data_IF_509101506241
#
_entry.id   IF_509101506241
#
_cell.length_a   1.000
_cell.length_b   1.000
_cell.length_c   1.000
_cell.angle_alpha   90.00
_cell.angle_beta   90.00
_cell.angle_gamma   90.00
#
_symmetry.space_group_name_H-M   'P 1'
#
loop_
_entity.id
_entity.type
_entity.pdbx_description
1 polymer ?
#
# COMPACT_ATOMS: atom_id res chain seq x y z
N UNK A 1 22.32 -23.93 6.56
CA UNK A 1 22.10 -22.80 7.45
C UNK A 1 20.77 -22.12 7.98
N UNK A 2 20.91 -21.89 8.99
CA UNK A 2 18.86 -21.69 9.70
C UNK A 2 18.12 -20.36 8.58
N UNK A 3 17.48 -20.46 7.67
CA UNK A 3 16.41 -19.03 7.26
C UNK A 3 16.70 -18.15 8.58
N UNK A 4 17.01 -16.93 7.93
CA UNK A 4 16.62 -15.67 8.76
C UNK A 4 15.41 -15.35 8.35
N UNK A 5 14.58 -14.59 9.34
CA UNK A 5 13.48 -13.65 8.82
C UNK A 5 14.03 -12.18 9.88
N UNK A 6 13.84 -10.99 9.10
CA UNK A 6 13.77 -9.63 10.25
C UNK A 6 12.46 -9.01 10.13
N UNK A 7 12.01 -8.89 11.55
CA UNK A 7 10.89 -7.92 11.98
C UNK A 7 11.31 -6.56 11.84
N UNK A 8 10.63 -5.95 11.12
CA UNK A 8 10.47 -4.49 11.37
C UNK A 8 9.60 -3.88 11.82
N UNK A 9 9.56 -2.80 12.72
CA UNK A 9 8.49 -2.69 13.36
C UNK A 9 8.18 -0.83 12.94
N UNK A 10 7.18 -0.59 12.63
CA UNK A 10 6.80 0.40 12.19
C UNK A 10 5.37 1.28 13.14
N UNK A 11 5.53 0.43 14.59
CA UNK A 11 4.40 1.15 15.44
C UNK A 11 2.96 0.11 15.06
N UNK A 12 1.78 0.51 15.12
CA UNK A 12 0.88 0.36 15.12
C UNK A 12 -0.38 -0.24 16.29
N UNK A 13 -1.38 -0.73 16.24
CA UNK A 13 -2.02 -1.55 17.24
C UNK A 13 -1.34 -2.72 17.74
N UNK A 14 -0.84 -3.56 16.72
CA UNK A 14 -0.03 -4.53 17.75
C UNK A 14 1.45 -4.38 18.30
N UNK A 15 1.74 -3.48 18.70
CA UNK A 15 2.88 -2.75 19.62
C UNK A 15 2.07 -1.85 20.18
N UNK A 16 0.99 -1.66 20.87
CA UNK A 16 0.06 -0.77 21.46
C UNK A 16 0.26 -1.20 22.84
N UNK A 17 0.12 -1.04 23.90
CA UNK A 17 -0.33 -1.05 25.07
C UNK A 17 -1.44 -0.13 25.84
N UNK A 18 -2.37 -0.48 26.70
CA UNK A 18 -3.06 0.18 27.68
C UNK A 18 -2.23 1.38 28.19
N UNK A 19 -3.28 2.51 28.39
CA UNK A 19 -2.44 3.80 28.73
C UNK A 19 -3.40 4.04 30.56
N UNK A 20 -2.77 4.57 31.31
CA UNK A 20 -3.38 4.90 32.37
C UNK A 20 -4.42 6.20 32.20
N UNK A 21 -3.98 6.80 31.17
CA UNK A 21 -4.84 8.08 30.93
C UNK A 21 -6.12 7.55 29.92
N UNK A 22 -6.42 6.06 29.82
CA UNK A 22 -7.46 5.71 29.04
C UNK A 22 -6.77 5.41 27.62
N UNK A 23 -7.07 4.67 26.72
CA UNK A 23 -7.00 4.97 24.97
C UNK A 23 -5.50 3.66 25.18
N UNK A 24 -5.12 3.23 24.04
CA UNK A 24 -3.94 2.42 23.79
C UNK A 24 -2.26 3.38 23.31
N UNK A 25 -1.08 3.28 23.66
CA UNK A 25 -0.12 3.61 23.22
C UNK A 25 0.92 3.01 22.57
N UNK A 26 1.98 3.35 21.86
CA UNK A 26 3.01 2.51 21.50
C UNK A 26 3.74 1.93 22.61
N UNK A 27 3.93 0.87 23.24
CA UNK A 27 4.38 0.30 23.99
C UNK A 27 5.47 -1.07 24.12
N UNK A 28 4.99 -1.75 23.13
CA UNK A 28 5.76 -3.04 22.62
C UNK A 28 7.24 -2.76 21.40
N UNK A 29 8.30 -3.19 22.04
CA UNK A 29 9.76 -3.42 21.34
C UNK A 29 9.69 -4.56 19.91
N UNK A 30 9.97 -4.46 18.94
CA UNK A 30 9.93 -5.81 17.79
C UNK A 30 9.95 -7.64 18.92
N UNK A 31 11.13 -7.05 19.67
CA UNK A 31 11.99 -8.60 20.44
C UNK A 31 10.68 -9.03 21.45
N UNK A 32 9.69 -8.05 22.08
CA UNK A 32 8.53 -8.60 22.74
C UNK A 32 7.60 -8.53 22.06
N UNK A 33 7.36 -8.29 20.97
CA UNK A 33 6.15 -9.13 19.98
C UNK A 33 6.54 -10.83 19.39
N UNK A 34 7.56 -10.59 19.30
CA UNK A 34 8.18 -11.75 18.81
C UNK A 34 7.91 -13.01 20.44
N UNK A 35 8.42 -12.46 21.23
CA UNK A 35 7.90 -13.34 22.49
C UNK A 35 6.82 -13.46 22.97
N UNK A 36 5.74 -12.67 22.64
CA UNK A 36 4.60 -12.96 22.86
C UNK A 36 3.84 -13.92 21.89
N UNK A 37 4.44 -14.36 20.92
CA UNK A 37 3.66 -15.42 19.96
C UNK A 37 3.79 -16.63 20.09
N UNK A 38 3.04 -17.32 20.70
CA UNK A 38 3.08 -18.74 20.57
C UNK A 38 3.80 -19.33 19.54
N UNK A 39 4.47 -20.58 19.78
CA UNK A 39 4.74 -21.91 18.50
C UNK A 39 6.27 -20.73 17.82
N UNK A 40 6.33 -19.61 17.76
CA UNK A 40 7.43 -18.86 16.87
C UNK A 40 8.76 -19.83 17.64
N UNK A 41 9.17 -19.79 18.76
CA UNK A 41 10.61 -20.19 19.26
C UNK A 41 10.57 -22.06 18.55
N UNK A 42 9.70 -22.71 17.99
CA UNK A 42 9.65 -24.01 17.40
C UNK A 42 10.01 -24.21 16.01
N UNK A 43 9.53 -23.02 15.33
CA UNK A 43 10.18 -22.96 13.97
C UNK A 43 11.53 -23.01 13.45
N UNK A 44 12.16 -22.93 14.37
CA UNK A 44 13.71 -23.15 14.28
C UNK A 44 14.46 -22.34 13.07
N UNK A 45 13.84 -21.09 13.23
CA UNK A 45 14.21 -19.77 12.32
C UNK A 45 15.07 -19.07 12.89
N UNK A 46 16.06 -18.12 12.77
CA UNK A 46 16.96 -17.17 13.20
C UNK A 46 15.65 -15.93 12.84
N UNK A 47 15.13 -15.30 14.02
CA UNK A 47 14.40 -13.85 14.02
C UNK A 47 15.23 -12.97 14.54
N UNK A 48 15.38 -11.91 13.94
CA UNK A 48 15.84 -10.59 14.28
C UNK A 48 14.62 -9.76 14.18
N UNK A 49 14.15 -8.95 15.21
CA UNK A 49 13.55 -8.02 15.54
C UNK A 49 14.32 -6.65 15.54
N UNK A 50 13.97 -5.19 14.95
CA UNK A 50 14.24 -4.06 15.16
C UNK A 50 12.64 -2.95 14.60
N UNK A 51 13.07 -2.42 15.61
CA UNK A 51 12.14 -0.75 15.49
C UNK A 51 12.66 0.69 14.36
N UNK A 52 11.81 0.49 13.33
CA UNK A 52 12.39 1.92 12.74
C UNK A 52 11.83 3.37 13.14
N UNK A 53 10.51 2.63 13.57
CA UNK A 53 9.39 3.65 13.85
C UNK A 53 8.38 3.32 14.96
N UNK A 54 7.81 4.47 15.70
CA UNK A 54 6.80 3.72 16.78
C UNK A 54 5.63 4.98 16.55
N UNK A 55 5.05 5.20 15.55
CA UNK A 55 3.87 5.75 15.20
C UNK A 55 2.93 5.40 14.54
N UNK A 56 1.30 5.93 15.22
CA UNK A 56 0.46 6.02 14.62
C UNK A 56 0.41 5.52 12.83
N UNK A 57 0.37 4.66 12.38
CA UNK A 57 0.03 5.04 10.68
C UNK A 57 -0.24 6.09 9.94
N UNK A 58 -1.71 6.32 10.81
CA UNK A 58 -1.83 8.01 10.25
C UNK A 58 -0.97 8.96 10.28
N UNK A 59 -0.07 9.08 10.95
CA UNK A 59 0.66 9.59 11.24
C UNK A 59 2.20 9.68 10.57
N UNK A 60 2.20 8.54 9.37
CA UNK A 60 3.84 8.37 8.84
C UNK A 60 3.14 8.87 7.83
N UNK A 61 5.02 9.71 6.81
CA UNK A 61 4.81 10.57 5.80
C UNK A 61 5.66 9.35 4.97
N UNK A 62 5.91 9.81 3.48
CA UNK A 62 6.61 9.71 2.69
C UNK A 62 8.50 9.22 2.99
N UNK A 63 9.11 9.71 3.81
CA UNK A 63 10.50 9.80 4.48
C UNK A 63 10.66 8.68 5.17
N UNK A 64 9.29 8.67 6.29
CA UNK A 64 8.94 7.02 6.80
C UNK A 64 9.16 5.90 6.12
N UNK A 65 8.61 5.83 5.20
CA UNK A 65 8.33 4.81 3.89
C UNK A 65 9.67 4.50 2.92
N UNK A 66 10.56 5.99 2.89
CA UNK A 66 11.80 5.33 1.97
C UNK A 66 12.54 5.20 3.05
N UNK A 67 12.85 5.30 4.07
CA UNK A 67 13.61 5.07 5.80
C UNK A 67 13.00 3.74 5.45
N UNK A 68 11.96 2.93 5.98
CA UNK A 68 11.32 1.73 5.27
C UNK A 68 12.15 0.95 4.60
N UNK A 69 12.25 1.29 3.33
CA UNK A 69 12.38 0.73 2.24
C UNK A 69 14.30 0.13 1.69
N UNK A 70 14.83 1.38 2.59
CA UNK A 70 16.07 1.28 2.83
C UNK A 70 16.40 0.07 3.67
N UNK A 71 15.49 0.16 4.91
CA UNK A 71 15.89 -1.10 5.86
C UNK A 71 15.78 -2.36 6.16
N UNK A 72 14.56 -2.44 4.91
CA UNK A 72 14.35 -3.68 3.99
C UNK A 72 15.30 -4.13 3.28
N UNK A 73 15.77 -3.28 2.39
CA UNK A 73 17.58 -3.50 1.34
C UNK A 73 18.22 -3.72 2.22
N UNK A 74 18.16 -3.62 3.37
CA UNK A 74 19.54 -3.79 4.63
C UNK A 74 19.82 -4.91 5.05
N UNK A 75 18.30 -5.49 5.63
CA UNK A 75 18.39 -7.08 6.22
C UNK A 75 18.73 -7.78 5.34
N UNK A 76 18.20 -7.51 3.87
CA UNK A 76 17.89 -8.78 2.86
C UNK A 76 19.43 -8.66 2.35
N UNK A 77 20.41 -7.60 2.41
CA UNK A 77 21.42 -7.72 1.73
C UNK A 77 22.37 -8.61 2.81
N UNK A 78 21.77 -8.08 4.26
CA UNK A 78 22.36 -8.63 5.46
C UNK A 78 22.24 -10.38 5.23
N UNK A 79 21.54 -10.88 4.48
CA UNK A 79 21.26 -12.34 4.46
C UNK A 79 19.42 -12.80 4.95
N UNK A 80 19.24 -11.56 5.14
CA UNK A 80 17.46 -11.83 5.41
C UNK A 80 16.86 -13.01 4.09
N UNK A 81 16.37 -13.93 4.36
CA UNK A 81 15.53 -14.98 3.79
C UNK A 81 13.87 -14.31 3.42
N UNK A 82 13.75 -13.71 4.41
CA UNK A 82 12.13 -12.99 4.21
C UNK A 82 12.57 -11.70 5.40
N UNK A 83 11.38 -10.85 5.35
CA UNK A 83 11.34 -9.58 5.98
C UNK A 83 9.63 -9.98 6.20
N UNK A 84 9.32 -8.71 7.68
CA UNK A 84 8.29 -8.73 7.62
C UNK A 84 8.21 -7.44 8.72
N UNK A 85 7.02 -6.96 8.05
CA UNK A 85 7.16 -5.45 8.40
C UNK A 85 5.98 -5.73 9.73
N UNK A 86 5.84 -4.92 10.81
CA UNK A 86 5.09 -4.48 11.69
C UNK A 86 4.25 -3.33 11.79
N UNK A 87 2.92 -2.87 11.55
CA UNK A 87 2.48 -1.76 10.55
C UNK A 87 0.99 -1.72 11.41
N UNK A 88 0.72 -0.21 11.72
CA UNK A 88 -0.47 0.40 11.50
C UNK A 88 -1.54 -0.10 10.37
N UNK A 89 -2.69 -0.12 10.78
CA UNK A 89 -3.92 -0.69 9.44
C UNK A 89 -4.31 0.48 8.86
N UNK A 90 -4.28 1.33 9.39
CA UNK A 90 -4.84 2.66 8.38
C UNK A 90 -4.15 2.60 7.14
N UNK A 91 -2.82 2.45 6.93
CA UNK A 91 -1.92 2.82 5.63
C UNK A 91 -1.12 1.40 5.21
N UNK A 92 -1.64 0.42 5.53
CA UNK A 92 -0.95 -1.05 5.36
C UNK A 92 -1.35 -0.98 3.32
N UNK A 93 -2.08 -0.54 3.03
CA UNK A 93 -2.47 -0.61 1.81
C UNK A 93 -1.58 0.09 0.52
N UNK A 94 -0.98 1.08 1.06
CA UNK A 94 0.26 2.18 0.97
C UNK A 94 1.24 1.82 1.00
N UNK A 95 1.63 1.58 2.06
CA UNK A 95 3.21 0.95 2.60
C UNK A 95 3.45 -0.18 1.72
N UNK A 96 2.53 -1.15 1.65
CA UNK A 96 2.76 -2.13 0.80
C UNK A 96 3.15 -2.06 -0.71
N UNK A 97 2.35 -1.31 -1.22
CA UNK A 97 2.23 -0.87 -2.73
C UNK A 97 3.63 -0.05 -2.92
N UNK A 98 4.23 0.76 -1.75
CA UNK A 98 5.24 1.58 -1.99
C UNK A 98 6.56 0.48 -1.64
N UNK A 99 7.17 -0.29 -0.92
CA UNK A 99 7.61 -1.66 -0.81
C UNK A 99 7.51 -2.78 -1.95
N UNK A 100 6.33 -2.69 -2.60
CA UNK A 100 5.84 -3.48 -3.63
C UNK A 100 7.09 -3.09 -4.92
N UNK A 101 6.99 -1.41 -4.62
CA UNK A 101 7.61 -0.75 -6.20
C UNK A 101 8.91 -0.35 -5.65
N UNK A 102 9.98 -0.53 -4.11
CA UNK A 102 10.78 -0.54 -4.16
C UNK A 102 11.66 -0.87 -3.35
N UNK A 103 11.49 -2.50 -3.71
CA UNK A 103 12.28 -3.61 -3.24
C UNK A 103 13.06 -4.21 -4.58
N UNK A 104 13.89 -4.39 -4.65
CA UNK A 104 14.24 -5.12 -5.78
C UNK A 104 14.70 -6.51 -5.24
N UNK A 105 13.86 -7.15 -5.01
CA UNK A 105 14.31 -8.75 -4.64
C UNK A 105 13.31 -9.76 -4.55
N UNK A 106 13.68 -11.05 -4.63
CA UNK A 106 12.68 -11.97 -4.93
C UNK A 106 12.30 -13.06 -2.98
N UNK A 107 13.17 -12.51 -2.51
CA UNK A 107 12.25 -12.74 -1.05
C UNK A 107 11.23 -11.69 -0.85
N UNK A 108 10.49 -12.58 -0.08
CA UNK A 108 9.14 -12.01 0.20
C UNK A 108 9.46 -10.98 1.40
N UNK A 109 8.93 -9.76 1.37
CA UNK A 109 8.46 -8.78 2.21
C UNK A 109 6.68 -8.76 2.62
N UNK A 110 6.76 -8.96 3.93
CA UNK A 110 5.04 -9.39 3.99
C UNK A 110 5.02 -8.17 4.99
N UNK A 111 3.76 -7.42 4.81
CA UNK A 111 3.43 -6.31 5.92
C UNK A 111 2.05 -6.76 6.50
N UNK A 112 2.21 -6.96 8.09
CA UNK A 112 1.15 -7.42 8.79
C UNK A 112 0.46 -6.07 9.58
N UNK A 113 -0.07 -6.47 10.38
CA UNK A 113 -1.00 -5.49 11.58
C UNK A 113 -2.06 -6.33 12.64
N UNK A 114 -2.80 -5.48 13.11
CA UNK A 114 -3.75 -6.13 14.13
C UNK A 114 -4.89 -5.14 14.02
N UNK A 115 -5.93 -5.41 13.65
CA UNK A 115 -7.37 -4.73 13.93
C UNK A 115 -7.96 -4.89 15.32
N UNK A 116 -7.27 -5.65 16.66
CA UNK A 116 -7.83 -5.67 18.18
C UNK A 116 -6.16 -5.03 18.83
N UNK A 117 -6.46 -4.47 19.90
CA UNK A 117 -5.53 -3.96 20.56
C UNK A 117 -4.83 -5.67 21.69
N UNK A 118 -3.91 -5.86 21.53
CA UNK A 118 -3.35 -7.09 22.27
C UNK A 118 -4.21 -6.99 23.29
N UNK A 119 -4.43 -6.52 24.46
CA UNK A 119 -5.19 -6.98 25.97
C UNK A 119 -6.64 -7.67 25.37
N UNK A 120 -7.18 -6.99 24.07
CA UNK A 120 -8.49 -7.35 23.83
C UNK A 120 -8.65 -8.76 24.08
N UNK A 121 -10.20 -9.57 23.96
CA UNK A 121 -10.50 -10.86 23.75
C UNK A 121 -10.51 -11.06 22.41
N UNK A 122 -9.67 -12.11 21.53
CA UNK A 122 -9.27 -12.66 20.38
C UNK A 122 -8.97 -11.40 20.16
N UNK A 123 -7.47 -11.06 20.58
CA UNK A 123 -6.83 -10.28 19.96
C UNK A 123 -5.61 -10.54 18.41
N UNK A 124 -6.28 -10.49 17.31
CA UNK A 124 -5.58 -10.96 16.11
C UNK A 124 -3.74 -10.77 15.76
N UNK A 125 -3.27 -10.13 16.42
CA UNK A 125 -1.88 -9.74 16.39
C UNK A 125 -1.27 -10.79 16.05
N UNK A 126 -1.12 -11.83 17.29
CA UNK A 126 -0.12 -12.89 17.16
C UNK A 126 -0.12 -13.56 16.22
N UNK A 127 -1.37 -14.18 15.56
CA UNK A 127 -2.20 -15.28 14.95
C UNK A 127 -1.14 -14.50 13.21
N UNK A 128 -1.56 -13.06 13.24
CA UNK A 128 -1.30 -12.45 12.11
C UNK A 128 0.15 -12.48 11.97
N UNK A 129 0.92 -11.84 13.29
CA UNK A 129 2.11 -11.96 13.05
C UNK A 129 2.78 -13.14 12.89
N UNK A 130 2.21 -14.26 13.03
CA UNK A 130 3.00 -15.76 13.12
C UNK A 130 2.53 -16.24 11.73
N UNK A 131 1.54 -15.74 11.00
CA UNK A 131 0.71 -16.44 9.67
C UNK A 131 1.81 -15.14 8.36
N UNK A 132 2.59 -14.17 9.24
CA UNK A 132 3.23 -13.10 8.15
C UNK A 132 4.64 -13.85 7.88
N UNK A 133 5.18 -14.52 9.24
CA UNK A 133 6.49 -15.06 9.32
C UNK A 133 6.13 -16.55 8.61
N UNK A 134 5.11 -17.24 8.79
CA UNK A 134 5.46 -18.18 7.87
C UNK A 134 5.37 -17.90 5.92
N UNK A 135 4.80 -17.03 5.87
CA UNK A 135 4.91 -16.52 4.10
C UNK A 135 5.50 -16.09 4.11
N UNK A 136 6.48 -14.86 4.89
CA UNK A 136 8.17 -14.68 5.02
C UNK A 136 9.27 -16.16 4.62
N UNK A 137 8.78 -17.10 5.06
CA UNK A 137 9.63 -18.50 4.96
C UNK A 137 9.27 -19.52 3.41
N UNK A 138 7.80 -18.59 3.35
CA UNK A 138 7.32 -19.40 2.17
C UNK A 138 8.41 -19.28 0.75
N UNK A 139 8.49 -20.81 0.29
CA UNK A 139 9.30 -20.72 -1.01
C UNK A 139 8.58 -20.30 -2.42
N UNK A 140 6.97 -20.70 -2.13
CA UNK A 140 5.99 -19.83 -3.44
C UNK A 140 5.51 -18.84 -3.27
N UNK A 141 6.40 -18.12 -2.18
CA UNK A 141 5.75 -16.60 -1.91
C UNK A 141 6.92 -15.62 -2.55
N UNK A 142 8.37 -16.25 -2.77
CA UNK A 142 9.06 -15.69 -3.78
C UNK A 142 8.77 -15.29 -4.70
N UNK A 143 9.38 -13.85 -5.21
CA UNK A 143 8.73 -13.20 -6.38
C UNK A 143 7.67 -12.82 -6.46
N UNK A 144 6.62 -12.65 -5.66
CA UNK A 144 5.28 -12.63 -5.71
C UNK A 144 5.24 -10.85 -4.93
N UNK A 145 6.20 -10.19 -5.15
CA UNK A 145 6.48 -8.85 -4.54
C UNK A 145 6.13 -8.80 -3.07
N UNK A 146 5.85 -7.32 -2.71
CA UNK A 146 5.48 -7.20 -1.40
C UNK A 146 4.01 -8.17 -1.14
N UNK A 147 3.78 -8.39 -0.45
CA UNK A 147 2.65 -9.05 0.10
C UNK A 147 2.27 -8.32 1.54
N UNK A 148 0.40 -8.65 2.19
CA UNK A 148 -0.30 -8.35 2.92
C UNK A 148 -1.05 -9.47 3.85
N UNK A 149 -0.62 -9.54 4.98
CA UNK A 149 -1.37 -10.84 5.90
C UNK A 149 -1.88 -10.39 6.89
N UNK A 150 -3.27 -10.57 6.99
CA UNK A 150 -4.33 -10.07 7.79
C UNK A 150 -5.48 -11.48 7.68
N UNK A 151 -5.78 -11.80 9.02
CA UNK A 151 -6.83 -13.19 9.13
C UNK A 151 -7.03 -14.46 8.17
N UNK A 152 -5.65 -14.80 8.41
CA UNK A 152 -5.15 -15.61 6.92
C UNK A 152 -5.35 -15.14 6.01
N UNK A 153 -5.35 -14.44 5.43
CA UNK A 153 -5.65 -14.54 4.24
C UNK A 153 -4.04 -13.98 3.45
N UNK A 154 -4.02 -14.24 2.30
CA UNK A 154 -2.45 -13.65 1.40
C UNK A 154 -2.86 -12.47 0.71
N UNK A 155 -2.33 -11.42 0.46
CA UNK A 155 -2.78 -10.86 -0.35
C UNK A 155 -1.51 -9.69 -1.71
N UNK A 156 -2.16 -10.05 -2.81
CA UNK A 156 -0.89 -8.69 -3.23
C UNK A 156 -1.25 -7.41 -2.76
N UNK A 157 0.17 -7.04 -2.77
CA UNK A 157 0.11 -5.10 -2.03
C UNK A 157 -0.79 -4.29 -3.43
N UNK A 158 -0.79 -4.75 -4.60
CA UNK A 158 -1.61 -4.12 -5.37
C UNK A 158 -2.77 -3.91 -5.60
N UNK A 159 -3.02 -4.82 -5.08
CA UNK A 159 -5.05 -5.20 -5.16
C UNK A 159 -5.36 -5.25 -3.73
N UNK A 160 -4.88 -5.51 -2.39
CA UNK A 160 -5.51 -5.25 -1.27
C UNK A 160 -5.52 -3.80 -0.66
N UNK A 161 -6.62 -3.57 -0.11
CA UNK A 161 -7.06 -2.51 0.79
C UNK A 161 -7.91 -2.76 1.87
N UNK A 162 -8.00 -1.81 2.89
CA UNK A 162 -9.10 -1.62 3.98
C UNK A 162 -10.66 -1.30 4.13
N UNK A 163 -11.30 -2.26 3.54
CA UNK A 163 -12.74 -2.01 3.41
C UNK A 163 -13.40 -2.30 4.58
N UNK A 164 -13.30 -2.33 6.08
CA UNK A 164 -13.49 -2.28 7.10
C UNK A 164 -13.28 -1.61 8.00
N UNK A 165 -13.79 -0.69 8.89
CA UNK A 165 -13.13 0.01 9.91
C UNK A 165 -12.85 -0.61 11.14
N UNK A 166 -12.77 -1.93 11.45
CA UNK A 166 -12.79 -2.58 12.71
C UNK A 166 -13.13 -3.99 12.58
N UNK A 167 -13.30 -4.96 11.26
CA UNK A 167 -13.46 -6.64 11.13
C UNK A 167 -11.49 -6.46 11.43
N UNK A 168 -11.72 -7.79 11.73
CA UNK A 168 -10.74 -8.92 11.46
C UNK A 168 -10.39 -9.13 10.18
N UNK A 169 -11.26 -9.14 9.69
CA UNK A 169 -11.25 -9.44 8.17
C UNK A 169 -11.47 -8.14 7.06
N UNK A 170 -11.03 -7.46 8.20
CA UNK A 170 -10.81 -6.06 7.38
C UNK A 170 -10.14 -5.88 5.58
N UNK A 171 -8.63 -6.22 5.54
CA UNK A 171 -8.72 -6.62 4.45
C UNK A 171 -8.95 -7.10 3.15
N UNK A 172 -8.89 -6.66 1.76
CA UNK A 172 -9.58 -7.45 0.88
C UNK A 172 -8.60 -7.43 -0.14
N UNK A 173 -8.85 -8.09 -1.47
CA UNK A 173 -8.68 -7.93 -2.84
C UNK A 173 -9.62 -7.79 -3.29
N UNK A 174 -10.51 -6.52 -4.08
CA UNK A 174 -11.58 -6.16 -4.62
C UNK A 174 -11.44 -7.04 -5.86
N UNK A 175 -12.20 -7.53 -7.00
CA UNK A 175 -12.20 -8.52 -8.17
C UNK A 175 -10.87 -9.40 -8.59
N UNK A 176 -10.16 -9.19 -7.61
CA UNK A 176 -8.89 -10.50 -8.00
C UNK A 176 -8.85 -11.30 -6.54
N UNK A 177 -9.62 -11.21 -5.48
CA UNK A 177 -9.56 -12.04 -4.50
C UNK A 177 -7.57 -12.41 -3.68
N UNK A 178 -7.57 -12.99 -2.41
CA UNK A 178 -6.20 -12.94 -2.01
C UNK A 178 -5.35 -13.94 -2.87
N UNK A 179 -3.84 -13.87 -2.76
CA UNK A 179 -3.10 -14.80 -3.46
C UNK A 179 -2.77 -16.07 -2.60
N UNK A 180 -3.33 -16.48 -1.88
CA UNK A 180 -3.40 -17.58 -1.12
C UNK A 180 -3.91 -17.48 0.21
N UNK A 181 -4.12 -18.55 1.11
CA UNK A 181 -4.57 -18.44 2.29
C UNK A 181 -3.83 -19.67 3.44
N UNK A 182 -3.36 -18.82 4.51
CA UNK A 182 -2.99 -19.49 5.89
C UNK A 182 -4.19 -21.05 5.99
N UNK A 183 -4.08 -22.20 6.22
CA UNK A 183 -4.58 -23.15 5.96
C UNK A 183 -3.46 -24.65 7.15
N UNK A 184 -4.05 -24.47 8.11
CA UNK A 184 -3.75 -25.24 9.62
C UNK A 184 -1.96 -24.89 9.55
N UNK A 185 -1.85 -23.35 10.02
CA UNK A 185 -1.01 -22.87 9.79
C UNK A 185 0.06 -22.99 8.53
N UNK A 186 0.20 -23.31 7.59
CA UNK A 186 1.04 -23.27 6.27
C UNK A 186 0.71 -22.44 4.95
N UNK A 187 1.10 -21.83 4.91
CA UNK A 187 0.83 -21.36 3.12
C UNK A 187 0.10 -21.89 2.19
N UNK A 188 -0.48 -21.72 1.42
CA UNK A 188 -1.01 -22.11 0.53
C UNK A 188 -1.26 -21.40 -0.68
N UNK A 189 -0.49 -20.73 -1.77
CA UNK A 189 -0.36 -19.82 -2.72
C UNK A 189 -0.64 -20.10 -3.79
N UNK A 190 -1.54 -19.23 -4.59
CA UNK A 190 -1.40 -19.66 -6.04
C UNK A 190 -0.78 -18.46 -7.14
N UNK A 191 -0.27 -17.20 -6.07
CA UNK A 191 -0.25 -16.25 -6.39
C UNK A 191 0.33 -15.88 -7.95
N UNK A 192 -0.20 -14.88 -8.69
CA UNK A 192 0.64 -14.72 -9.95
C UNK A 192 2.01 -13.65 -10.05
N UNK A 193 2.36 -13.57 -10.75
CA UNK A 193 3.46 -12.68 -10.94
C UNK A 193 3.90 -10.94 -10.56
N UNK A 194 4.37 -10.47 -9.86
CA UNK A 194 4.78 -9.26 -9.55
C UNK A 194 4.91 -8.39 -10.82
N UNK A 195 4.19 -6.93 -11.33
CA UNK A 195 4.73 -6.48 -12.47
C UNK A 195 6.06 -6.38 -12.25
N UNK A 196 7.19 -6.43 -13.25
CA UNK A 196 8.87 -6.35 -13.12
C UNK A 196 8.94 -4.56 -13.27
N UNK A 197 8.49 -4.50 -11.78
CA UNK A 197 9.00 -2.71 -11.77
C UNK A 197 9.41 -2.14 -10.78
N UNK A 198 10.53 -1.84 -10.47
CA UNK A 198 11.28 -1.11 -9.72
C UNK A 198 11.81 0.39 -10.23
N UNK A 199 11.24 0.82 -8.59
CA UNK A 199 11.93 2.64 -8.40
C UNK A 199 12.78 2.70 -7.37
N UNK A 200 13.46 3.91 -7.84
CA UNK A 200 14.39 4.22 -6.27
C UNK A 200 13.58 4.89 -5.30
N UNK A 201 13.95 4.26 -4.05
CA UNK A 201 13.16 5.12 -2.95
C UNK A 201 14.15 6.26 -2.70
N UNK A 202 13.50 7.60 -2.85
CA UNK A 202 14.75 8.75 -2.83
C UNK A 202 14.07 10.13 -1.98
N UNK A 203 15.00 10.57 -1.03
CA UNK A 203 14.78 11.90 -0.17
C UNK A 203 14.26 12.72 -1.09
N UNK A 204 14.15 12.65 -2.32
CA UNK A 204 13.45 13.80 -2.81
C UNK A 204 11.70 13.71 -3.02
N UNK A 205 11.26 12.39 -2.66
CA UNK A 205 10.22 12.27 -2.32
C UNK A 205 9.07 13.17 -1.66
N UNK A 206 9.55 13.33 -0.38
CA UNK A 206 8.51 14.71 0.51
C UNK A 206 8.76 16.08 -0.09
N UNK A 207 9.35 17.21 -1.05
CA UNK A 207 9.43 17.89 -1.39
C UNK A 207 8.61 17.80 -2.80
N UNK A 208 7.87 17.31 -3.00
CA UNK A 208 7.01 16.58 -3.83
C UNK A 208 5.39 16.48 -3.67
N UNK A 209 4.52 17.24 -4.32
CA UNK A 209 3.42 17.40 -3.62
C UNK A 209 2.12 16.43 -4.81
N UNK A 210 1.60 15.33 -4.65
CA UNK A 210 0.75 14.84 -5.27
C UNK A 210 -0.83 14.97 -4.64
N UNK A 211 -1.40 15.48 -5.07
CA UNK A 211 -3.28 15.88 -4.45
C UNK A 211 -3.91 14.33 -4.67
N UNK A 212 -4.39 13.84 -3.94
CA UNK A 212 -5.79 13.18 -4.43
C UNK A 212 -6.96 13.64 -3.87
N UNK A 213 -7.93 13.85 -5.75
CA UNK A 213 -9.21 14.90 -5.44
C UNK A 213 -10.20 13.47 -5.81
N UNK A 214 -11.09 13.58 -4.54
CA UNK A 214 -12.26 12.48 -5.09
C UNK A 214 -13.60 13.36 -4.99
N UNK A 215 -13.69 12.77 -6.22
CA UNK A 215 -14.95 13.73 -6.63
C UNK A 215 -16.43 13.20 -5.99
N UNK A 216 -17.05 14.29 -5.81
CA UNK A 216 -18.20 14.26 -5.25
C UNK A 216 -19.51 14.65 -6.08
N UNK A 217 -21.22 14.12 -5.36
CA UNK A 217 -21.83 14.66 -5.90
C UNK A 217 -22.52 16.10 -5.93
N UNK A 218 -22.22 17.32 -6.69
CA UNK A 218 -22.61 18.39 -7.00
C UNK A 218 -21.31 18.93 -6.99
N UNK A 219 -20.02 18.37 -7.33
CA UNK A 219 -18.51 18.89 -7.27
C UNK A 219 -18.48 19.80 -8.03
N UNK A 220 -18.10 20.99 -8.23
CA UNK A 220 -17.83 22.37 -9.20
C UNK A 220 -16.00 22.19 -9.34
N UNK A 221 -15.80 21.95 -8.56
CA UNK A 221 -13.94 21.57 -8.54
C UNK A 221 -13.63 22.75 -7.67
N UNK A 222 -14.58 23.62 -6.89
CA UNK A 222 -13.72 24.49 -6.09
C UNK A 222 -12.57 24.17 -5.27
N UNK A 223 -12.35 22.87 -4.92
CA UNK A 223 -11.28 22.43 -4.01
C UNK A 223 -10.15 22.85 -5.05
N UNK A 224 -10.48 22.25 -5.88
CA UNK A 224 -9.05 22.10 -7.06
C UNK A 224 -8.88 23.55 -7.67
N UNK A 225 -9.23 24.25 -7.91
CA UNK A 225 -9.41 25.69 -8.09
C UNK A 225 -8.34 26.16 -7.23
N UNK A 226 -8.51 26.08 -5.91
CA UNK A 226 -7.93 26.91 -5.20
C UNK A 226 -6.56 26.33 -5.05
N UNK A 227 -6.59 25.05 -5.03
CA UNK A 227 -5.02 24.55 -5.29
C UNK A 227 -4.25 25.27 -6.16
N UNK A 228 -4.68 25.93 -6.89
CA UNK A 228 -3.50 26.67 -8.00
C UNK A 228 -2.56 26.15 -8.54
N UNK A 229 -1.35 26.16 -7.81
CA UNK A 229 -0.35 25.56 -8.64
C UNK A 229 0.41 24.74 -7.52
N UNK A 230 0.21 24.62 -6.57
CA UNK A 230 0.29 23.79 -5.16
C UNK A 230 0.92 21.94 -5.53
N UNK A 231 0.36 21.74 -6.70
CA UNK A 231 0.97 20.01 -6.77
C UNK A 231 1.64 19.93 -7.80
N UNK A 232 2.65 19.36 -7.97
CA UNK A 232 3.45 18.31 -9.18
C UNK A 232 2.63 17.41 -9.67
N UNK A 233 1.66 16.83 -8.99
CA UNK A 233 0.70 15.77 -10.17
C UNK A 233 -0.86 15.43 -9.27
N UNK A 234 -1.71 15.10 -9.81
CA UNK A 234 -3.19 14.93 -9.68
C UNK A 234 -3.25 13.45 -9.59
N UNK A 235 -4.04 12.75 -9.06
CA UNK A 235 -5.32 11.86 -9.09
C UNK A 235 -6.24 12.07 -8.77
N UNK A 236 -6.90 12.12 -9.59
CA UNK A 236 -8.60 12.37 -9.46
C UNK A 236 -9.42 11.03 -9.48
N UNK A 237 -10.19 10.78 -8.06
CA UNK A 237 -11.46 9.73 -7.69
C UNK A 237 -12.06 9.95 -8.26
N UNK A 238 -12.82 9.73 -9.61
CA UNK A 238 -13.53 9.94 -10.47
C UNK A 238 -14.84 9.06 -9.74
N UNK A 239 -16.05 9.56 -10.37
CA UNK A 239 -17.03 8.77 -10.21
C UNK A 239 -17.47 7.63 -10.88
N UNK A 240 -18.05 6.74 -10.38
CA UNK A 240 -18.16 5.70 -11.10
C UNK A 240 -17.37 4.61 -12.02
N UNK A 241 -17.25 4.37 -13.38
CA UNK A 241 -16.36 3.58 -14.33
C UNK A 241 -15.22 5.47 -14.76
N UNK A 242 -15.20 6.32 -14.05
CA UNK A 242 -13.94 7.42 -14.31
C UNK A 242 -14.75 8.65 -14.62
N UNK A 243 -15.32 9.31 -14.39
CA UNK A 243 -16.29 10.47 -14.75
C UNK A 243 -16.23 11.67 -13.83
N UNK A 244 -16.32 12.59 -14.44
CA UNK A 244 -16.62 13.71 -13.19
C UNK A 244 -17.72 15.04 -14.37
N UNK A 245 -18.03 15.89 -13.27
CA UNK A 245 -18.83 16.43 -13.79
C UNK A 245 -18.76 17.57 -14.41
N UNK A 246 -19.93 17.44 -15.53
CA UNK A 246 -19.40 18.45 -17.29
C UNK A 246 -18.63 20.10 -16.79
N UNK A 247 -18.89 20.64 -15.79
CA UNK A 247 -18.06 21.58 -15.17
C UNK A 247 -16.85 21.34 -14.96
N UNK A 248 -16.31 20.65 -14.34
CA UNK A 248 -15.22 20.45 -14.15
C UNK A 248 -14.26 20.26 -15.31
N UNK A 249 -14.72 20.19 -16.32
CA UNK A 249 -13.79 19.98 -17.58
C UNK A 249 -12.44 20.14 -17.69
N UNK A 250 -13.32 21.66 -17.93
CA UNK A 250 -12.48 23.02 -18.17
C UNK A 250 -11.01 23.00 -16.94
N UNK A 251 -11.37 22.93 -15.81
CA UNK A 251 -10.49 23.16 -15.35
C UNK A 251 -9.69 21.63 -14.98
N UNK A 252 -9.91 20.35 -15.18
CA UNK A 252 -9.26 19.35 -15.00
C UNK A 252 -8.40 19.27 -16.49
N UNK A 253 -8.80 19.62 -17.43
CA UNK A 253 -8.12 20.28 -18.64
C UNK A 253 -6.96 20.99 -18.72
N UNK A 254 -7.18 21.87 -17.98
CA UNK A 254 -6.16 23.13 -17.72
C UNK A 254 -5.20 22.08 -17.22
N UNK A 255 -4.99 21.38 -15.63
CA UNK A 255 -4.15 20.93 -14.72
C UNK A 255 -3.55 19.92 -15.80
N UNK A 256 -4.17 19.08 -16.49
CA UNK A 256 -3.51 18.30 -17.28
C UNK A 256 -2.43 19.11 -17.94
N UNK A 257 -2.80 20.00 -18.78
CA UNK A 257 -1.57 20.32 -19.41
C UNK A 257 -0.49 20.93 -18.54
N UNK A 258 -0.21 21.20 -17.74
CA UNK A 258 0.72 21.50 -16.68
C UNK A 258 1.11 20.78 -15.77
N UNK A 259 0.55 19.52 -15.21
CA UNK A 259 0.96 18.17 -14.34
C UNK A 259 0.37 16.95 -14.88
N UNK A 260 0.80 15.91 -14.59
CA UNK A 260 0.63 14.50 -14.54
C UNK A 260 -1.05 14.42 -14.14
N UNK A 261 -1.82 14.46 -14.66
CA UNK A 261 -3.38 13.81 -14.11
C UNK A 261 -3.61 12.36 -14.21
N UNK A 262 -3.60 11.42 -13.60
CA UNK A 262 -3.93 10.38 -13.17
C UNK A 262 -5.55 10.09 -12.66
N UNK A 263 -6.59 9.24 -13.79
CA UNK A 263 -7.68 9.08 -13.55
C UNK A 263 -7.77 7.80 -12.86
N UNK A 264 -8.79 7.52 -11.77
CA UNK A 264 -8.80 6.85 -10.84
C UNK A 264 -10.26 6.64 -10.42
N UNK A 265 -10.91 5.38 -10.32
CA UNK A 265 -12.29 5.65 -9.22
C UNK A 265 -12.24 5.58 -8.14
N UNK A 266 -13.04 6.18 -7.81
CA UNK A 266 -13.51 6.11 -6.36
C UNK A 266 -14.09 4.72 -5.58
N UNK A 267 -14.91 4.18 -7.04
CA UNK A 267 -15.65 2.66 -6.08
C UNK A 267 -14.11 1.93 -5.42
N UNK A 268 -12.87 2.28 -5.69
CA UNK A 268 -11.62 1.12 -5.37
C UNK A 268 -11.68 -0.49 -5.52
N UNK A 269 -12.72 -0.35 -6.90
CA UNK A 269 -13.21 -1.88 -7.37
C UNK A 269 -12.82 -1.63 -9.02
N UNK A 270 -12.42 -2.46 -9.55
CA UNK A 270 -12.66 -2.63 -10.97
C UNK A 270 -11.58 -1.65 -11.80
N UNK A 271 -11.14 -1.50 -12.78
CA UNK A 271 -10.29 -0.38 -13.99
C UNK A 271 -11.74 0.96 -14.19
N UNK A 272 -11.03 2.17 -14.48
CA UNK A 272 -11.85 3.17 -15.18
C UNK A 272 -11.74 2.56 -16.68
N UNK A 273 -12.95 2.67 -17.01
CA UNK A 273 -13.07 2.17 -18.43
C UNK A 273 -12.62 3.36 -19.29
N UNK A 274 -12.29 3.21 -20.70
CA UNK A 274 -11.90 3.91 -21.48
C UNK A 274 -12.38 4.44 -22.72
N UNK A 275 -13.39 4.01 -23.25
CA UNK A 275 -14.26 4.22 -24.85
C UNK A 275 -15.49 3.90 -24.90
N UNK A 276 -16.49 3.92 -23.65
CA UNK A 276 -17.83 3.56 -23.62
C UNK A 276 -18.33 4.83 -23.46
N UNK A 277 -18.08 5.75 -22.70
CA UNK A 277 -19.38 7.22 -22.23
C UNK A 277 -18.26 8.26 -23.58
N UNK A 278 -19.48 9.02 -24.29
CA UNK A 278 -19.10 10.37 -24.81
C UNK A 278 -19.64 11.55 -24.60
N UNK A 279 -19.92 11.74 -23.47
CA UNK A 279 -20.38 13.15 -22.87
C UNK A 279 -19.19 13.61 -22.05
N UNK A 280 -19.20 15.26 -22.09
CA UNK A 280 -18.55 16.40 -21.10
C UNK A 280 -17.96 15.69 -20.18
N UNK A 281 -16.51 15.22 -19.51
CA UNK A 281 -16.38 14.60 -18.42
C UNK A 281 -16.53 13.32 -18.08
N UNK A 282 -16.68 12.23 -19.21
CA UNK A 282 -16.79 10.96 -19.56
C UNK A 282 -15.24 10.64 -19.20
N UNK A 283 -15.18 9.14 -19.23
CA UNK A 283 -13.82 8.67 -19.35
C UNK A 283 -12.89 9.01 -20.37
N UNK A 284 -14.08 8.74 -21.61
CA UNK A 284 -13.52 9.05 -22.97
C UNK A 284 -12.88 10.73 -23.03
N UNK A 285 -13.70 11.51 -23.11
CA UNK A 285 -13.03 13.00 -23.32
C UNK A 285 -12.48 12.91 -22.14
N UNK A 286 -12.42 12.86 -21.14
CA UNK A 286 -10.73 13.27 -20.33
C UNK A 286 -9.44 12.66 -20.97
N UNK A 287 -9.53 11.20 -21.37
CA UNK A 287 -8.42 10.63 -21.99
C UNK A 287 -8.15 11.73 -23.30
N UNK A 288 -8.87 11.81 -23.88
CA UNK A 288 -8.83 12.96 -25.42
C UNK A 288 -8.21 14.85 -24.48
N UNK A 289 -8.26 14.86 -23.42
CA UNK A 289 -7.55 15.46 -22.91
C UNK A 289 -6.48 15.74 -22.42
N UNK A 290 -5.99 14.16 -22.48
CA UNK A 290 -4.79 13.91 -21.57
C UNK A 290 -4.66 13.39 -20.39
N UNK A 291 -5.61 13.31 -19.53
CA UNK A 291 -5.55 12.21 -18.43
C UNK A 291 -5.28 10.99 -18.80
N UNK A 292 -4.29 10.28 -17.77
CA UNK A 292 -3.68 9.40 -17.41
C UNK A 292 -4.54 8.09 -16.84
N UNK A 293 -4.45 6.63 -17.37
CA UNK A 293 -5.03 5.81 -16.95
C UNK A 293 -4.94 5.01 -15.69
N UNK A 294 -5.44 5.33 -14.32
CA UNK A 294 -4.72 4.57 -13.26
C UNK A 294 -4.67 2.81 -13.45
N UNK A 295 -4.80 2.57 -14.63
CA UNK A 295 -5.55 0.89 -14.45
C UNK A 295 -6.26 0.38 -13.81
N UNK A 296 -5.98 -0.87 -12.84
CA UNK A 296 -6.52 -1.55 -11.93
C UNK A 296 -6.31 -0.70 -10.58
N UNK A 297 -5.16 0.07 -10.17
CA UNK A 297 -4.94 0.58 -9.28
C UNK A 297 -6.15 1.63 -8.79
N UNK A 298 -6.35 1.84 -7.48
CA UNK A 298 -7.29 2.86 -6.77
C UNK A 298 -6.47 3.76 -6.52
N UNK A 299 -7.61 4.83 -5.78
CA UNK A 299 -6.70 6.21 -6.29
C UNK A 299 -5.63 6.41 -4.81
N UNK A 300 -5.64 5.56 -3.87
CA UNK A 300 -4.54 5.79 -2.88
C UNK A 300 -3.70 5.28 -3.51
N UNK A 301 -3.39 3.79 -4.30
CA UNK A 301 -2.18 3.40 -4.31
C UNK A 301 -1.78 4.19 -6.16
N UNK A 302 -2.78 4.50 -6.74
CA UNK A 302 -1.87 5.64 -8.32
C UNK A 302 -1.56 6.22 -7.21
N UNK A 303 -1.55 7.41 -6.45
CA UNK A 303 -0.62 8.54 -5.66
C UNK A 303 0.26 7.76 -5.41
N UNK A 304 0.77 7.12 -4.94
CA UNK A 304 2.21 6.32 -4.77
C UNK A 304 2.70 5.75 -6.07
N UNK A 305 2.71 5.44 -6.25
CA UNK A 305 3.09 5.31 -8.07
C UNK A 305 3.35 6.68 -8.71
N UNK A 306 2.38 7.71 -8.68
CA UNK A 306 2.23 8.79 -9.14
C UNK A 306 3.72 9.74 -8.39
N UNK A 307 3.94 9.50 -7.23
CA UNK A 307 4.67 10.14 -6.40
C UNK A 307 6.32 9.67 -6.28
N UNK A 308 6.31 8.52 -6.52
CA UNK A 308 7.56 8.09 -6.76
C UNK A 308 7.79 8.02 -8.45
N UNK A 309 7.35 8.26 -9.39
CA UNK A 309 7.79 8.55 -10.72
C UNK A 309 8.06 10.03 -10.90
N UNK A 310 7.42 10.28 -10.16
CA UNK A 310 7.85 11.99 -9.92
C UNK A 310 9.49 12.41 -8.95
N UNK A 311 9.33 11.70 -8.47
CA UNK A 311 10.59 12.12 -7.09
C UNK A 311 11.77 10.67 -8.24
N UNK A 312 11.64 9.78 -9.01
CA UNK A 312 12.55 9.58 -10.29
C UNK A 312 12.66 10.25 -11.52
N UNK A 313 12.18 11.55 -11.15
CA UNK A 313 12.19 12.80 -12.32
C UNK A 313 11.36 12.31 -13.91
N UNK A 314 10.47 11.21 -13.90
CA UNK A 314 9.78 10.82 -14.80
C UNK A 314 8.87 12.03 -15.42
N UNK A 315 9.15 12.11 -16.74
CA UNK A 315 8.36 13.18 -17.51
C UNK A 315 6.80 12.25 -17.41
N UNK A 316 5.85 12.75 -18.33
CA UNK A 316 4.01 12.80 -18.42
C UNK A 316 4.49 11.39 -19.08
N UNK A 317 5.24 11.47 -20.37
CA UNK A 317 5.26 9.75 -21.32
C UNK A 317 5.48 8.71 -20.75
N UNK A 318 6.54 9.05 -19.56
CA UNK A 318 7.26 8.16 -18.99
C UNK A 318 6.04 7.47 -17.87
N UNK A 319 5.72 8.19 -17.53
CA UNK A 319 4.53 8.34 -16.17
C UNK A 319 3.22 7.69 -16.99
N UNK A 320 3.42 7.76 -17.98
CA UNK A 320 1.92 7.61 -18.42
C UNK A 320 1.88 5.79 -19.15
N UNK A 321 3.54 5.64 -19.98
CA UNK A 321 3.94 4.43 -19.95
C UNK A 321 3.81 3.50 -18.60
N UNK A 322 4.49 3.87 -17.90
CA UNK A 322 4.05 2.75 -16.16
C UNK A 322 2.95 3.11 -16.12
N UNK A 323 2.14 3.69 -16.05
CA UNK A 323 0.61 3.23 -15.50
C UNK A 323 0.06 2.49 -16.24
N UNK A 324 0.21 2.13 -17.67
CA UNK A 324 -0.25 1.27 -18.42
C UNK A 324 0.05 -0.53 -18.13
N UNK A 325 0.93 -0.62 -17.38
CA UNK A 325 1.70 -1.21 -16.85
C UNK A 325 0.65 -2.20 -16.02
N UNK A 326 -0.44 -1.36 -15.28
CA UNK A 326 -1.54 -1.72 -13.96
C UNK A 326 -2.68 -1.74 -14.99
N UNK A 327 -2.84 -1.68 -16.52
CA UNK A 327 -4.15 -2.49 -17.09
C UNK A 327 -4.87 -3.82 -17.15
#
# INVERSE_FOLDING_TARGET
MRPRVAIIAMGGTIAMAPSASGGIIPALGADELVAAVPGLADLGVDLTASTLRSLPSPSLGFDDLTALSHAVREELANGATGVVVTHGTDTIEETALFLDLTIDSPAPVVVTGAMRAPASAGADGPANLYAAIRVALATDARGLGCLVVMSDEVHGARFVRKSHTSSTGAFVSPGFGPLGLIVEGEPRLRGTPRIDLVLPATDKISALRVALVTVTLGDDGELLRRAGDAFDGIVIAGLGAGHVPAGMVPLVAEFAQRVPVVLASRTGSGSVLRATYGYPGSERDLFDRGLIHAGFLDPAKARILLQLLLADGADRDQIGATFELYR
#
